data_IF_691485587776
#
_entry.id   IF_691485587776
#
_cell.length_a   1.000
_cell.length_b   1.000
_cell.length_c   1.000
_cell.angle_alpha   90.00
_cell.angle_beta   90.00
_cell.angle_gamma   90.00
#
_symmetry.space_group_name_H-M   'P 1'
#
loop_
_entity.id
_entity.type
_entity.pdbx_description
1 polymer ?
#
# COMPACT_ATOMS: atom_id res chain seq x y z
N UNK A 1 -22.94 18.42 7.45
CA UNK A 1 -21.65 18.35 8.28
C UNK A 1 -20.95 16.96 7.81
N UNK A 2 -20.03 16.59 7.45
CA UNK A 2 -19.39 15.25 7.39
C UNK A 2 -18.79 15.00 8.82
N UNK A 3 -19.05 13.84 9.08
CA UNK A 3 -18.15 13.17 10.66
C UNK A 3 -17.13 13.35 10.36
N UNK A 4 -15.87 13.20 11.31
CA UNK A 4 -14.85 13.21 11.33
C UNK A 4 -14.47 11.76 11.07
N UNK A 5 -14.82 10.50 11.45
CA UNK A 5 -14.72 9.42 10.99
C UNK A 5 -15.14 9.21 9.29
N UNK A 6 -16.15 9.82 8.83
CA UNK A 6 -16.33 10.21 7.10
C UNK A 6 -15.19 10.80 6.68
N UNK A 7 -14.36 11.64 6.89
CA UNK A 7 -13.39 12.11 6.18
C UNK A 7 -12.32 11.42 6.07
N UNK A 8 -12.30 10.77 7.43
CA UNK A 8 -10.73 9.43 6.98
C UNK A 8 -11.17 8.42 6.70
N UNK A 9 -12.42 7.78 6.32
CA UNK A 9 -12.57 7.22 5.29
C UNK A 9 -12.95 7.31 4.19
N UNK A 10 -12.72 8.86 3.76
CA UNK A 10 -12.93 8.88 1.99
C UNK A 10 -11.55 9.48 2.17
N UNK A 11 -10.36 9.79 3.20
CA UNK A 11 -9.56 9.66 2.61
C UNK A 11 -8.27 8.86 2.48
N UNK A 12 -8.50 7.65 3.33
CA UNK A 12 -8.68 5.77 3.46
C UNK A 12 -8.43 5.51 1.89
N UNK A 13 -9.77 6.05 1.31
CA UNK A 13 -10.40 5.44 0.20
C UNK A 13 -9.50 5.87 -1.38
N UNK A 14 -8.81 7.41 -1.04
CA UNK A 14 -8.36 8.73 -2.04
C UNK A 14 -6.72 7.85 -2.03
N UNK A 15 -6.23 7.41 -0.78
CA UNK A 15 -4.65 7.07 -0.55
C UNK A 15 -4.50 5.39 -1.48
N UNK A 16 -5.45 4.93 -1.22
CA UNK A 16 -5.85 3.34 -1.94
C UNK A 16 -5.92 3.33 -3.34
N UNK A 17 -6.86 4.39 -4.18
CA UNK A 17 -6.99 4.57 -5.18
C UNK A 17 -5.59 5.41 -5.98
N UNK A 18 -4.89 6.24 -5.25
CA UNK A 18 -3.50 6.67 -6.09
C UNK A 18 -2.99 5.53 -5.91
N UNK A 19 -2.50 4.94 -4.85
CA UNK A 19 -1.66 3.67 -4.82
C UNK A 19 -1.80 2.51 -5.79
N UNK A 20 -3.44 2.43 -6.41
CA UNK A 20 -3.60 1.31 -7.02
C UNK A 20 -3.53 1.93 -8.42
N UNK A 21 -3.48 2.98 -9.09
CA UNK A 21 -3.32 3.74 -9.90
C UNK A 21 -1.66 3.73 -10.40
N UNK A 22 -0.49 4.15 -9.17
CA UNK A 22 0.54 3.84 -9.14
C UNK A 22 0.98 2.82 -9.40
N UNK A 23 0.72 1.93 -9.08
CA UNK A 23 0.78 0.32 -9.60
C UNK A 23 0.48 -0.07 -10.80
N UNK A 24 -0.63 -0.16 -11.04
CA UNK A 24 -1.30 -0.16 -12.44
C UNK A 24 -0.38 0.50 -13.49
N UNK A 25 0.52 1.63 -13.28
CA UNK A 25 1.35 2.45 -14.15
C UNK A 25 2.90 1.17 -14.48
N UNK A 26 3.42 1.17 -13.07
CA UNK A 26 4.03 0.19 -12.39
C UNK A 26 4.32 -1.31 -13.36
N UNK A 27 3.15 -1.87 -13.16
CA UNK A 27 2.83 -2.96 -14.31
C UNK A 27 2.93 -2.96 -15.57
N UNK A 28 2.39 -1.70 -16.11
CA UNK A 28 2.07 -0.82 -17.28
C UNK A 28 3.47 -1.02 -18.15
N UNK A 29 4.36 -0.56 -17.62
CA UNK A 29 5.88 -0.22 -17.87
C UNK A 29 6.75 -1.34 -18.17
N UNK A 30 6.60 -2.28 -16.73
CA UNK A 30 7.82 -3.35 -16.53
C UNK A 30 7.19 -4.56 -17.24
N UNK A 31 8.56 -5.49 -17.82
CA UNK A 31 8.47 -6.69 -19.07
C UNK A 31 7.62 -7.73 -18.13
N UNK A 32 7.26 -8.33 -19.00
CA UNK A 32 6.16 -9.39 -18.65
C UNK A 32 7.67 -10.31 -17.30
N UNK A 33 7.11 -10.97 -16.34
CA UNK A 33 7.21 -11.89 -15.67
C UNK A 33 8.73 -10.91 -14.45
N UNK A 34 8.89 -9.17 -15.16
CA UNK A 34 9.82 -8.52 -13.83
C UNK A 34 9.49 -8.62 -12.54
N UNK A 35 10.19 -8.15 -11.10
CA UNK A 35 9.61 -7.69 -10.40
C UNK A 35 9.92 -6.56 -9.80
N UNK A 36 8.52 -6.24 -9.04
CA UNK A 36 8.54 -4.85 -8.76
C UNK A 36 9.41 -4.96 -7.33
N UNK A 37 9.68 -4.16 -6.52
CA UNK A 37 10.40 -4.14 -5.03
C UNK A 37 10.38 -2.69 -4.79
N UNK A 38 9.69 -2.34 -3.43
CA UNK A 38 9.70 -1.49 -2.96
C UNK A 38 9.93 -1.37 -1.82
N UNK A 39 9.97 -0.39 -0.88
CA UNK A 39 10.00 0.12 0.47
C UNK A 39 8.97 0.59 1.14
N UNK A 40 8.34 0.40 1.95
CA UNK A 40 6.89 0.76 3.29
C UNK A 40 7.18 1.34 4.10
N UNK A 41 7.17 2.03 5.02
CA UNK A 41 7.46 2.37 6.80
C UNK A 41 6.18 3.22 7.01
N UNK A 42 5.30 2.40 7.84
CA UNK A 42 4.33 3.17 9.08
C UNK A 42 4.18 2.67 9.89
N UNK A 43 3.80 3.40 10.96
CA UNK A 43 4.04 2.91 12.32
C UNK A 43 2.36 1.98 12.96
N UNK A 44 1.30 2.79 12.50
CA UNK A 44 0.38 1.93 12.42
C UNK A 44 -0.26 1.17 11.36
N UNK A 45 -1.38 0.10 11.61
CA UNK A 45 -1.80 -1.34 10.63
C UNK A 45 -2.71 -0.73 9.54
N UNK A 46 -3.30 0.36 9.66
CA UNK A 46 -4.51 0.59 8.63
C UNK A 46 -3.89 0.75 7.58
N UNK A 47 -2.83 1.89 7.25
CA UNK A 47 -1.95 2.30 5.97
C UNK A 47 -1.31 0.94 5.75
N UNK A 48 -0.86 -0.41 5.98
CA UNK A 48 -0.27 -1.45 5.72
C UNK A 48 -1.44 -1.73 5.17
N UNK A 49 -2.91 -2.07 5.55
CA UNK A 49 -3.53 -2.74 4.60
C UNK A 49 -4.40 -1.95 3.39
N UNK A 50 -4.51 -0.78 3.47
CA UNK A 50 -4.96 0.00 2.33
C UNK A 50 -3.60 -0.02 1.36
N UNK A 51 -2.48 0.11 1.79
CA UNK A 51 -1.06 -0.51 0.87
C UNK A 51 -1.51 -1.67 0.13
N UNK A 52 -1.39 -2.24 0.75
CA UNK A 52 -1.60 -4.09 0.53
C UNK A 52 -2.78 -4.52 -0.43
N UNK A 53 -3.80 -3.77 -0.07
CA UNK A 53 -5.25 -3.94 -0.66
C UNK A 53 -5.20 -2.87 -2.42
N UNK A 54 -4.42 -1.81 -2.21
CA UNK A 54 -4.16 -0.92 -3.70
C UNK A 54 -3.29 -2.10 -4.60
N UNK A 55 -1.91 -2.65 -3.82
CA UNK A 55 -1.21 -3.72 -4.72
C UNK A 55 -2.11 -4.84 -5.31
N UNK A 56 -2.87 -5.76 -4.65
CA UNK A 56 -3.84 -6.73 -5.02
C UNK A 56 -4.54 -5.94 -6.14
N UNK A 57 -5.32 -4.97 -5.87
CA UNK A 57 -6.46 -4.70 -6.81
C UNK A 57 -5.84 -4.38 -8.35
N UNK A 58 -4.57 -3.63 -8.20
CA UNK A 58 -3.65 -3.38 -9.51
C UNK A 58 -3.05 -4.26 -10.36
N UNK A 59 -3.57 -6.15 -9.75
CA UNK A 59 -2.92 -7.11 -10.57
C UNK A 59 -1.51 -7.56 -9.93
N UNK A 60 -0.92 -7.37 -8.91
CA UNK A 60 0.14 -7.46 -8.31
C UNK A 60 0.05 -8.66 -7.23
N UNK A 61 1.51 -9.99 -7.52
CA UNK A 61 1.20 -11.11 -6.47
C UNK A 61 2.51 -10.45 -5.59
N UNK A 62 2.41 -10.73 -4.01
CA UNK A 62 3.24 -10.39 -3.01
C UNK A 62 3.95 -11.76 -3.27
N UNK A 63 5.21 -12.11 -3.69
CA UNK A 63 6.10 -12.90 -3.95
C UNK A 63 6.80 -13.20 -2.88
N UNK A 64 7.54 -12.10 -1.85
CA UNK A 64 8.39 -12.09 -0.77
C UNK A 64 8.07 -11.17 0.08
N UNK A 65 7.63 -11.00 1.57
CA UNK A 65 8.14 -9.42 2.54
C UNK A 65 9.18 -9.48 2.80
N UNK A 66 10.53 -8.56 3.46
CA UNK A 66 11.26 -8.49 4.44
C UNK A 66 11.15 -7.56 4.86
N UNK A 67 10.61 -7.99 6.26
CA UNK A 67 10.19 -7.05 7.33
C UNK A 67 11.57 -6.24 8.41
N UNK A 68 11.73 -5.26 7.87
CA UNK A 68 12.60 -5.00 8.59
C UNK A 68 11.75 -3.96 9.79
N UNK A 69 12.39 -4.60 10.87
CA UNK A 69 11.90 -3.86 12.63
C UNK A 69 12.98 -2.51 12.49
N UNK A 70 12.69 -1.42 12.45
CA UNK A 70 13.61 -0.31 13.30
C UNK A 70 13.31 -0.50 14.26
N UNK A 71 14.20 -0.95 15.11
CA UNK A 71 14.09 -1.10 17.29
C UNK A 71 13.64 -0.10 17.30
N UNK A 72 12.04 -0.63 17.78
CA UNK A 72 11.87 0.25 18.91
C UNK A 72 11.02 -0.58 19.95
N UNK A 73 11.50 -1.06 20.92
CA UNK A 73 10.97 -1.61 21.80
C UNK A 73 10.00 -1.26 22.10
N UNK A 74 8.77 -1.93 21.72
CA UNK A 74 7.40 -2.52 22.40
C UNK A 74 7.62 -3.76 23.08
N UNK A 75 8.07 -2.92 24.68
CA UNK A 75 7.47 -3.61 25.65
C UNK A 75 5.90 -3.65 25.89
#
# INVERSE_FOLDING_TARGET
MRSIAGALSAANAAYQSLMTGCWTECRRVLKDGGVMAFTFHHSADEPWISLLQSLFDSGWLLEATYPIRSDETKG
#
